data_IF_247531892004
#
_entry.id   IF_247531892004
#
_cell.length_a   1.000
_cell.length_b   1.000
_cell.length_c   1.000
_cell.angle_alpha   90.00
_cell.angle_beta   90.00
_cell.angle_gamma   90.00
#
_symmetry.space_group_name_H-M   'P 1'
#
loop_
_entity.id
_entity.type
_entity.pdbx_description
1 polymer ?
#
# COMPACT_ATOMS: atom_id res chain seq x y z
N UNK A 1 10.62 -0.67 -29.86
CA UNK A 1 11.90 -1.36 -29.71
C UNK A 1 12.84 -0.82 -28.49
N UNK A 2 12.54 -0.85 -27.24
CA UNK A 2 13.23 0.04 -26.37
C UNK A 2 14.68 -1.50 -25.41
N UNK A 3 15.75 -1.68 -26.62
CA UNK A 3 16.38 -3.06 -25.60
C UNK A 3 16.66 -2.39 -24.53
N UNK A 4 16.81 -3.09 -23.05
CA UNK A 4 17.69 -2.68 -22.64
C UNK A 4 19.22 -3.06 -22.95
N UNK A 5 19.72 -1.67 -23.35
CA UNK A 5 21.34 -1.66 -22.89
C UNK A 5 22.16 -1.17 -21.35
N UNK A 6 22.81 -2.36 -21.17
CA UNK A 6 23.67 -2.73 -20.40
C UNK A 6 24.60 -1.13 -19.83
N UNK A 7 23.58 -0.35 -18.64
CA UNK A 7 24.21 0.47 -18.45
C UNK A 7 25.57 0.58 -17.77
N UNK A 8 26.72 1.07 -18.44
CA UNK A 8 28.30 0.80 -18.07
C UNK A 8 28.57 1.87 -17.21
N UNK A 9 27.45 2.93 -17.17
CA UNK A 9 27.58 4.04 -16.03
C UNK A 9 27.49 4.21 -14.65
N UNK A 10 27.98 4.70 -13.32
CA UNK A 10 27.72 4.76 -12.23
C UNK A 10 26.04 4.16 -12.27
N UNK A 11 25.66 3.32 -11.53
CA UNK A 11 24.03 3.14 -10.83
C UNK A 11 24.07 3.86 -9.54
N UNK A 12 22.90 5.20 -9.75
CA UNK A 12 22.02 5.21 -9.08
C UNK A 12 21.71 4.36 -8.15
N UNK A 13 21.83 3.89 -6.90
CA UNK A 13 21.03 2.88 -6.03
C UNK A 13 20.28 4.02 -4.94
N UNK A 14 19.54 4.17 -4.84
CA UNK A 14 18.73 4.87 -3.89
C UNK A 14 18.37 3.78 -2.65
N UNK A 15 19.28 3.76 -1.63
CA UNK A 15 19.18 3.28 -0.60
C UNK A 15 18.00 3.56 1.21
N UNK A 16 17.03 3.02 0.99
CA UNK A 16 16.14 3.69 2.07
C UNK A 16 16.72 2.64 3.35
N UNK A 17 17.08 3.93 4.28
CA UNK A 17 17.81 3.23 5.69
C UNK A 17 17.16 4.88 6.83
N UNK A 18 16.45 3.88 7.36
CA UNK A 18 16.17 4.71 8.69
C UNK A 18 17.00 5.01 9.57
N UNK A 19 17.57 6.52 9.50
CA UNK A 19 18.58 7.03 10.49
C UNK A 19 20.22 7.63 10.07
N UNK A 20 20.25 7.51 8.85
CA UNK A 20 21.11 7.69 8.16
C UNK A 20 21.02 8.57 7.08
N UNK A 21 21.32 9.63 6.82
CA UNK A 21 21.37 10.70 5.74
C UNK A 21 22.95 10.61 5.05
N UNK A 22 22.96 10.42 3.68
CA UNK A 22 24.57 10.71 2.99
C UNK A 22 24.31 9.84 2.08
N UNK A 23 25.94 10.19 1.12
CA UNK A 23 25.81 9.62 -0.01
C UNK A 23 27.09 8.68 0.20
N UNK A 24 27.34 7.43 -0.23
CA UNK A 24 28.16 6.40 -0.08
C UNK A 24 28.59 6.04 -1.26
N UNK A 25 29.66 6.70 -1.79
CA UNK A 25 30.68 6.09 -2.66
C UNK A 25 31.41 4.77 -3.04
N UNK A 26 30.54 3.93 -3.25
CA UNK A 26 31.34 2.36 -3.77
C UNK A 26 31.39 2.11 -4.60
N UNK A 27 32.59 2.61 -5.15
CA UNK A 27 33.45 2.42 -6.85
C UNK A 27 32.53 3.04 -7.56
N UNK A 28 32.00 1.87 -8.61
CA UNK A 28 30.44 1.81 -9.37
C UNK A 28 29.36 2.52 -9.17
N UNK A 29 28.98 2.77 -8.13
CA UNK A 29 27.28 2.57 -7.52
C UNK A 29 27.33 4.31 -6.17
N UNK A 30 26.56 4.71 -6.87
CA UNK A 30 26.61 6.13 -5.94
C UNK A 30 25.16 5.31 -5.21
N UNK A 31 25.50 5.33 -3.70
CA UNK A 31 24.59 5.15 -2.73
C UNK A 31 23.91 6.76 -1.96
N UNK A 32 22.86 6.81 -2.15
CA UNK A 32 21.97 7.85 -1.51
C UNK A 32 21.25 7.46 -0.54
N UNK A 33 21.59 7.32 0.46
CA UNK A 33 20.44 7.03 2.26
C UNK A 33 19.84 8.68 2.08
N UNK A 34 17.97 8.05 2.30
CA UNK A 34 17.21 9.05 2.24
C UNK A 34 16.61 8.32 2.97
N UNK A 35 15.92 9.48 4.10
CA UNK A 35 14.38 9.17 4.67
C UNK A 35 13.18 9.77 4.01
N UNK A 36 13.39 10.13 2.92
CA UNK A 36 12.19 10.66 2.04
C UNK A 36 12.18 9.21 0.79
N UNK A 37 10.75 9.75 0.53
CA UNK A 37 10.11 8.54 -0.96
C UNK A 37 10.82 9.62 -2.45
N UNK A 38 10.99 8.79 -3.07
CA UNK A 38 11.04 9.06 -4.35
C UNK A 38 10.12 10.26 -4.80
N UNK A 39 9.02 9.78 -4.37
CA UNK A 39 7.78 10.19 -5.07
C UNK A 39 8.03 12.27 -4.69
N UNK A 40 7.99 11.98 -3.33
CA UNK A 40 8.07 13.51 -2.65
C UNK A 40 9.80 14.17 -3.05
N UNK A 41 10.63 13.54 -3.21
CA UNK A 41 11.61 14.07 -3.63
C UNK A 41 11.67 14.80 -5.09
N UNK A 42 10.78 13.66 -5.66
CA UNK A 42 10.47 14.76 -7.20
C UNK A 42 9.43 15.65 -7.42
N UNK A 43 8.36 16.02 -6.32
CA UNK A 43 7.93 16.92 -5.87
C UNK A 43 8.23 18.01 -5.72
N UNK A 44 9.31 17.98 -4.93
CA UNK A 44 9.81 18.94 -3.94
C UNK A 44 11.30 19.65 -4.94
N UNK A 45 11.31 18.24 -5.95
CA UNK A 45 12.44 19.19 -7.48
C UNK A 45 12.24 20.17 -8.19
N UNK A 46 10.22 19.55 -8.41
CA UNK A 46 10.03 20.26 -9.26
C UNK A 46 9.51 21.65 -8.82
N UNK A 47 9.31 21.76 -7.87
CA UNK A 47 8.44 23.16 -6.98
C UNK A 47 9.88 23.94 -7.51
N UNK A 48 10.90 23.74 -7.14
CA UNK A 48 11.92 24.27 -7.65
C UNK A 48 11.86 24.90 -9.43
N UNK A 49 11.14 24.57 -10.08
CA UNK A 49 11.24 25.15 -11.27
C UNK A 49 9.76 25.73 -11.65
N UNK A 50 8.56 24.63 -11.28
CA UNK A 50 7.59 25.06 -11.56
C UNK A 50 6.33 24.98 -10.09
N UNK A 51 5.30 25.38 -10.73
CA UNK A 51 3.82 25.47 -9.37
C UNK A 51 3.88 24.17 -9.46
N UNK A 52 3.28 23.47 -8.37
CA UNK A 52 2.83 21.97 -8.48
C UNK A 52 1.45 22.30 -7.21
N UNK A 53 0.56 22.11 -7.51
CA UNK A 53 -0.64 22.01 -7.13
C UNK A 53 -0.71 21.17 -6.26
N UNK A 54 -1.91 20.98 -5.34
CA UNK A 54 -2.13 20.14 -4.15
C UNK A 54 -2.41 18.77 -4.48
N UNK A 55 -2.45 18.33 -5.21
CA UNK A 55 -3.04 17.15 -6.44
C UNK A 55 -1.81 16.13 -6.08
N UNK A 56 -0.74 16.82 -6.75
CA UNK A 56 0.73 16.63 -6.87
C UNK A 56 1.18 15.98 -5.50
N UNK A 57 1.37 16.90 -4.63
CA UNK A 57 1.97 16.66 -3.27
C UNK A 57 0.69 15.89 -2.28
N UNK A 58 -0.29 15.49 -2.58
CA UNK A 58 -1.27 14.51 -1.53
C UNK A 58 -0.80 12.88 -2.19
N UNK A 59 -0.37 13.16 -3.90
CA UNK A 59 -0.02 11.86 -4.23
C UNK A 59 1.48 11.22 -3.85
N UNK A 60 2.46 11.97 -3.37
CA UNK A 60 3.19 12.21 -2.96
C UNK A 60 3.14 11.55 -1.41
N UNK A 61 2.51 12.26 -0.92
CA UNK A 61 1.92 11.70 0.22
C UNK A 61 1.56 10.15 0.24
N UNK A 62 0.71 10.04 -0.48
CA UNK A 62 0.45 8.73 -0.60
C UNK A 62 1.07 7.40 -1.20
N UNK A 63 2.65 7.73 -1.72
CA UNK A 63 3.61 7.09 -2.33
C UNK A 63 3.94 6.97 -1.04
N UNK A 64 4.59 7.92 0.37
CA UNK A 64 5.11 7.93 1.56
C UNK A 64 4.35 6.85 2.53
N UNK A 65 3.21 6.69 2.31
CA UNK A 65 2.27 5.82 3.24
C UNK A 65 2.14 4.47 3.31
N UNK A 66 2.25 4.52 1.96
CA UNK A 66 2.86 2.90 0.91
C UNK A 66 4.64 2.44 2.10
N UNK A 67 5.00 3.39 1.81
CA UNK A 67 6.48 3.01 2.21
C UNK A 67 7.08 2.99 3.73
N UNK A 68 5.64 3.32 4.42
CA UNK A 68 5.83 4.45 5.71
C UNK A 68 6.51 4.85 6.41
N UNK A 69 6.62 5.87 5.41
CA UNK A 69 7.47 7.18 6.02
C UNK A 69 6.77 8.20 7.49
N UNK A 70 4.82 7.90 7.03
CA UNK A 70 4.12 7.87 8.37
C UNK A 70 4.23 7.39 9.32
N UNK A 71 4.84 5.96 9.45
CA UNK A 71 4.48 4.84 10.28
C UNK A 71 5.82 5.80 11.86
N UNK A 72 5.97 7.02 12.17
CA UNK A 72 6.62 7.86 13.06
C UNK A 72 5.38 8.41 13.69
N UNK A 73 6.15 8.68 15.78
CA UNK A 73 5.38 9.25 16.15
C UNK A 73 5.11 10.48 16.21
N UNK A 74 5.73 11.34 15.41
CA UNK A 74 5.50 13.00 14.76
C UNK A 74 4.98 12.57 13.29
N UNK A 75 4.31 11.42 12.69
CA UNK A 75 3.89 10.90 11.21
C UNK A 75 4.58 11.77 10.38
N UNK A 76 4.69 11.76 9.00
CA UNK A 76 5.87 11.90 8.64
C UNK A 76 7.15 12.78 8.25
N UNK A 77 7.86 11.74 7.80
CA UNK A 77 9.21 11.99 8.10
C UNK A 77 9.69 13.10 6.86
N UNK A 78 10.98 13.42 6.83
CA UNK A 78 11.59 13.82 5.23
C UNK A 78 10.99 14.85 4.94
N UNK A 79 11.48 14.78 3.45
CA UNK A 79 10.55 16.08 2.67
C UNK A 79 8.73 15.53 3.08
N UNK A 80 8.42 14.33 3.02
CA UNK A 80 7.16 14.12 2.95
C UNK A 80 6.58 15.18 4.39
N UNK A 81 7.34 14.79 5.52
CA UNK A 81 6.59 16.48 6.67
C UNK A 81 7.00 17.72 5.93
N UNK A 82 7.87 18.14 5.16
CA UNK A 82 7.61 19.42 4.66
C UNK A 82 6.42 19.56 3.68
N UNK A 83 6.48 18.44 3.11
CA UNK A 83 4.81 18.81 2.32
C UNK A 83 3.48 19.05 2.82
N UNK A 84 3.48 17.66 3.68
CA UNK A 84 2.31 18.04 5.07
C UNK A 84 2.03 19.30 5.27
N UNK A 85 3.35 19.86 5.79
CA UNK A 85 3.10 21.37 6.49
C UNK A 85 2.79 22.36 5.51
N UNK A 86 3.53 22.45 4.16
CA UNK A 86 2.79 23.04 3.35
C UNK A 86 1.04 22.78 3.27
N UNK A 87 0.84 21.63 2.93
CA UNK A 87 -0.90 21.03 2.49
C UNK A 87 -1.24 22.12 3.56
N UNK A 88 -0.84 21.62 5.01
CA UNK A 88 -1.90 22.30 6.07
C UNK A 88 -2.42 23.47 6.05
N UNK A 89 -0.95 24.37 6.01
CA UNK A 89 -0.90 25.95 5.83
C UNK A 89 -1.75 26.82 4.69
N UNK A 90 -2.04 26.10 3.76
CA UNK A 90 -2.91 26.09 2.31
C UNK A 90 -4.06 25.33 2.64
N UNK A 91 -4.31 24.96 3.82
CA UNK A 91 -5.98 24.66 4.38
C UNK A 91 -6.02 22.85 2.81
N UNK A 92 -5.46 22.83 2.46
CA UNK A 92 -5.64 21.22 1.51
C UNK A 92 -5.15 19.77 1.93
N UNK A 93 -5.05 20.45 3.69
CA UNK A 93 -4.31 18.81 4.06
C UNK A 93 -5.09 18.90 5.52
N UNK A 94 -5.72 17.99 6.74
CA UNK A 94 -6.63 17.78 7.91
C UNK A 94 -5.50 16.60 8.45
N UNK A 95 -5.57 16.96 9.60
CA UNK A 95 -4.34 15.87 10.52
C UNK A 95 -5.62 15.51 11.54
N UNK A 96 -5.11 14.28 11.74
CA UNK A 96 -6.24 13.98 12.86
C UNK A 96 -5.30 12.27 13.87
N UNK A 97 -5.78 11.81 14.65
CA UNK A 97 -5.49 11.34 14.84
C UNK A 97 -6.90 10.12 15.35
N UNK A 98 -6.29 8.90 14.37
CA UNK A 98 -6.98 7.71 14.23
C UNK A 98 -6.62 6.49 13.94
N UNK A 99 -7.75 5.17 13.83
CA UNK A 99 -7.49 3.87 12.98
C UNK A 99 -6.99 4.11 11.44
N UNK A 100 -5.59 3.74 11.45
CA UNK A 100 -4.76 3.73 10.02
C UNK A 100 -5.58 2.09 9.45
N UNK A 101 -7.05 2.63 9.40
CA UNK A 101 -7.66 1.64 8.02
C UNK A 101 -8.52 1.75 7.38
N UNK A 102 -8.45 1.40 6.05
CA UNK A 102 -9.02 1.58 5.35
C UNK A 102 -10.50 2.12 5.18
N UNK A 103 -11.34 3.24 4.95
CA UNK A 103 -12.86 3.53 5.46
C UNK A 103 -12.62 3.92 6.54
N UNK A 104 -11.80 4.85 7.24
CA UNK A 104 -11.54 5.55 8.69
C UNK A 104 -12.93 6.48 8.51
N UNK A 105 -13.91 6.71 9.34
CA UNK A 105 -14.77 8.01 9.55
C UNK A 105 -15.80 7.23 8.24
N UNK A 106 -15.96 6.64 7.02
CA UNK A 106 -16.89 6.63 5.93
C UNK A 106 -17.59 5.00 6.33
N UNK A 107 -16.38 3.99 6.43
CA UNK A 107 -17.36 2.73 6.81
C UNK A 107 -17.94 2.32 8.09
N UNK A 108 -18.41 1.53 8.02
CA UNK A 108 -18.72 0.08 9.45
C UNK A 108 -17.43 -0.53 9.31
N UNK A 109 -16.90 -0.38 11.16
CA UNK A 109 -15.92 -1.42 11.81
C UNK A 109 -15.55 -2.38 11.06
N UNK A 110 -17.05 -3.41 11.04
CA UNK A 110 -16.79 -4.66 10.50
C UNK A 110 -16.39 -4.32 8.99
N UNK A 111 -16.70 -3.70 8.18
CA UNK A 111 -16.10 -3.43 6.39
C UNK A 111 -14.86 -3.01 6.54
N UNK A 112 -14.47 -1.86 7.79
CA UNK A 112 -12.94 -1.43 7.31
C UNK A 112 -11.90 -2.54 7.58
N UNK A 113 -12.36 -3.40 8.67
CA UNK A 113 -11.58 -4.71 9.21
C UNK A 113 -11.32 -5.78 7.87
N UNK A 114 -12.47 -5.91 7.20
CA UNK A 114 -12.90 -6.62 6.45
C UNK A 114 -11.87 -6.23 4.93
N UNK A 115 -11.84 -5.33 4.62
CA UNK A 115 -11.18 -4.86 3.55
C UNK A 115 -9.62 -4.06 3.54
N UNK A 116 -9.26 -3.91 5.09
CA UNK A 116 -8.31 -3.44 5.05
C UNK A 116 -7.14 -4.69 4.66
N UNK A 117 -6.14 -3.89 3.71
CA UNK A 117 -5.05 -4.71 3.51
C UNK A 117 -3.72 -4.49 3.76
N UNK A 118 -3.06 -2.96 4.57
CA UNK A 118 -1.97 -2.58 4.63
C UNK A 118 -2.57 -1.68 5.98
N UNK A 119 -2.11 -1.76 7.48
CA UNK A 119 -1.82 -3.40 7.67
C UNK A 119 -2.70 -4.65 6.93
N UNK A 120 -2.25 -5.47 6.46
CA UNK A 120 -2.97 -7.14 6.32
C UNK A 120 -2.83 -7.45 7.53
N UNK A 121 -4.20 -7.98 8.16
CA UNK A 121 -5.07 -8.70 9.25
C UNK A 121 -4.99 -10.07 8.92
N UNK A 122 -4.43 -10.63 9.83
CA UNK A 122 -4.06 -12.19 9.41
C UNK A 122 -5.78 -12.64 9.95
N UNK A 123 -6.53 -13.78 9.23
CA UNK A 123 -7.90 -14.45 9.45
C UNK A 123 -9.18 -13.29 9.76
N UNK A 124 -8.37 -11.53 9.33
CA UNK A 124 -9.67 -10.83 9.62
C UNK A 124 -9.84 -10.22 8.08
N UNK A 125 -8.85 -10.02 7.64
CA UNK A 125 -9.14 -9.41 6.47
C UNK A 125 -9.67 -10.48 5.28
N UNK A 126 -10.77 -10.25 4.47
CA UNK A 126 -11.55 -10.88 3.85
C UNK A 126 -12.10 -11.51 4.47
N UNK A 127 -13.02 -11.50 5.54
CA UNK A 127 -14.06 -11.82 6.19
C UNK A 127 -14.85 -11.38 7.56
N UNK A 128 -15.86 -11.26 6.99
CA UNK A 128 -16.39 -10.33 7.34
C UNK A 128 -17.26 -10.66 8.70
N UNK A 129 -17.10 -12.12 9.06
CA UNK A 129 -17.60 -13.07 9.60
C UNK A 129 -16.81 -13.02 10.95
N UNK A 130 -15.44 -12.84 10.89
CA UNK A 130 -14.66 -13.18 11.41
C UNK A 130 -14.01 -11.41 12.30
N UNK A 131 -14.46 -10.52 10.96
CA UNK A 131 -14.80 -9.24 11.61
C UNK A 131 -15.73 -8.88 13.11
N UNK A 132 -16.94 -9.16 12.48
CA UNK A 132 -18.33 -9.29 13.32
C UNK A 132 -17.71 -10.39 14.78
N UNK A 133 -17.22 -11.13 14.51
CA UNK A 133 -17.10 -12.04 16.13
C UNK A 133 -15.87 -10.81 17.17
N UNK A 134 -14.90 -10.26 16.36
CA UNK A 134 -14.09 -9.71 17.14
C UNK A 134 -14.90 -8.41 17.89
N UNK A 135 -15.63 -7.78 16.94
CA UNK A 135 -16.72 -6.31 17.23
C UNK A 135 -17.74 -6.94 18.55
N UNK A 136 -17.65 -8.19 17.94
CA UNK A 136 -19.11 -8.41 19.38
C UNK A 136 -18.12 -8.85 20.57
N UNK A 137 -16.88 -8.78 20.56
CA UNK A 137 -16.17 -9.42 21.89
C UNK A 137 -15.59 -8.12 22.80
N UNK A 138 -15.45 -6.71 22.05
CA UNK A 138 -15.78 -6.02 21.82
C UNK A 138 -16.92 -5.50 23.38
N UNK A 139 -18.01 -6.05 23.18
CA UNK A 139 -19.26 -5.69 23.83
C UNK A 139 -19.92 -4.79 23.32
N UNK A 140 -19.94 -4.58 21.90
CA UNK A 140 -21.17 -4.02 20.83
C UNK A 140 -22.11 -4.98 20.67
N UNK A 141 -23.06 -4.09 21.01
CA UNK A 141 -24.77 -5.28 21.11
C UNK A 141 -25.05 -5.10 19.57
N UNK A 142 -25.30 -3.93 18.88
CA UNK A 142 -25.05 -4.37 17.12
C UNK A 142 -23.62 -3.84 16.47
N UNK A 143 -22.69 -5.34 16.67
CA UNK A 143 -21.52 -4.94 15.91
C UNK A 143 -21.84 -4.29 14.17
N UNK A 144 -22.51 -4.99 13.49
CA UNK A 144 -22.77 -4.36 12.14
C UNK A 144 -23.35 -2.78 11.79
N UNK A 145 -23.57 -2.25 12.80
CA UNK A 145 -23.96 -0.75 12.82
C UNK A 145 -22.38 0.08 13.56
N UNK A 146 -21.69 -0.69 14.97
CA UNK A 146 -20.38 0.19 14.85
C UNK A 146 -19.99 1.02 13.94
N UNK A 147 -19.63 2.22 14.11
CA UNK A 147 -18.92 3.33 12.81
C UNK A 147 -17.17 3.54 14.50
N UNK A 148 -16.75 4.98 13.46
CA UNK A 148 -15.72 5.23 13.95
C UNK A 148 -16.53 6.31 15.52
N UNK A 149 -17.62 6.79 15.03
CA UNK A 149 -18.02 7.50 15.88
C UNK A 149 -18.02 6.97 17.51
N UNK A 150 -18.88 5.67 17.40
CA UNK A 150 -18.82 4.78 18.55
C UNK A 150 -17.71 4.16 19.40
N UNK A 151 -16.43 3.88 18.28
CA UNK A 151 -15.09 3.81 18.85
C UNK A 151 -14.82 5.16 19.41
N UNK A 152 -14.84 6.36 19.21
CA UNK A 152 -14.33 7.83 19.73
C UNK A 152 -15.20 7.75 20.84
N UNK A 153 -16.68 7.44 20.75
CA UNK A 153 -17.00 8.32 21.96
C UNK A 153 -16.66 7.72 23.59
N UNK A 154 -15.69 6.30 23.62
CA UNK A 154 -15.05 5.28 24.91
C UNK A 154 -13.78 5.09 24.16
N UNK A 155 -12.96 6.36 25.26
CA UNK A 155 -11.14 5.76 24.86
C UNK A 155 -10.73 3.72 25.02
N UNK A 156 -11.86 3.66 25.82
CA UNK A 156 -11.69 1.66 26.21
C UNK A 156 -12.11 1.05 24.97
N UNK A 157 -12.39 1.46 23.96
CA UNK A 157 -13.56 0.63 23.35
C UNK A 157 -11.91 0.95 22.06
N UNK A 158 -11.31 1.77 21.54
CA UNK A 158 -9.62 2.07 20.52
C UNK A 158 -8.97 1.60 21.37
N UNK A 159 -9.07 1.35 22.24
CA UNK A 159 -7.72 0.54 23.39
C UNK A 159 -7.68 -0.75 22.82
N UNK A 160 -9.18 -1.30 23.44
CA UNK A 160 -9.16 -2.68 23.01
C UNK A 160 -9.29 -3.26 21.94
N UNK A 161 -9.99 -2.55 21.26
CA UNK A 161 -9.69 -3.42 19.60
C UNK A 161 -8.03 -2.97 19.18
N UNK A 162 -7.11 -1.81 19.50
CA UNK A 162 -6.01 -1.87 19.16
C UNK A 162 -4.86 -2.94 19.54
N UNK A 163 -5.46 -3.11 21.16
CA UNK A 163 -4.49 -4.33 21.61
C UNK A 163 -4.89 -5.54 20.91
N UNK A 164 -6.01 -5.76 20.67
CA UNK A 164 -6.57 -7.53 19.91
C UNK A 164 -5.99 -7.31 18.32
N UNK A 165 -5.67 -6.20 17.76
CA UNK A 165 -5.32 -6.25 16.42
C UNK A 165 -4.18 -5.96 16.61
N UNK A 166 -3.44 -5.72 17.25
CA UNK A 166 -1.57 -6.00 17.48
C UNK A 166 -1.23 -7.23 17.79
N UNK A 167 -1.97 -8.06 19.06
CA UNK A 167 -2.25 -9.69 19.31
C UNK A 167 -2.01 -9.79 17.96
N UNK A 168 -3.13 -10.44 17.32
CA UNK A 168 -3.56 -11.15 15.96
C UNK A 168 -2.53 -10.39 14.89
N UNK A 169 -1.41 -9.63 14.62
CA UNK A 169 -0.62 -9.56 13.87
C UNK A 169 1.20 -10.09 14.39
N UNK A 170 1.07 -9.44 15.52
CA UNK A 170 2.61 -10.37 16.47
C UNK A 170 2.39 -11.77 16.26
N UNK A 171 1.01 -12.61 16.50
CA UNK A 171 1.03 -13.95 16.33
C UNK A 171 1.32 -14.30 15.17
N UNK A 172 1.09 -13.45 13.62
CA UNK A 172 1.52 -14.10 12.55
C UNK A 172 2.58 -13.53 12.10
N UNK A 173 3.19 -12.55 12.11
CA UNK A 173 3.90 -11.77 11.21
C UNK A 173 5.48 -11.87 11.98
N UNK A 174 6.61 -12.36 11.18
CA UNK A 174 8.12 -12.68 11.27
C UNK A 174 8.78 -11.50 11.66
N UNK A 175 7.98 -10.08 11.35
CA UNK A 175 8.84 -8.78 11.61
C UNK A 175 8.38 -8.34 12.90
N UNK A 176 8.76 -7.56 13.68
CA UNK A 176 8.42 -6.62 14.47
C UNK A 176 7.15 -5.70 13.98
N UNK A 177 5.86 -5.71 14.73
CA UNK A 177 5.20 -4.72 14.63
C UNK A 177 5.28 -3.56 15.17
N UNK A 178 4.38 -2.47 15.07
CA UNK A 178 4.35 -1.23 15.73
C UNK A 178 3.07 -0.86 15.77
N UNK A 179 2.02 -0.12 17.23
CA UNK A 179 1.30 -0.04 16.97
C UNK A 179 0.61 1.20 16.26
N UNK A 180 1.77 2.01 15.36
CA UNK A 180 1.33 3.14 15.24
C UNK A 180 1.14 2.59 13.48
N UNK A 181 1.41 1.40 13.36
CA UNK A 181 0.89 0.77 11.96
C UNK A 181 -0.98 0.82 12.18
N UNK A 182 -1.36 0.47 13.16
CA UNK A 182 -2.65 0.20 13.43
C UNK A 182 -3.27 1.34 14.36
N UNK A 183 -2.95 2.95 14.99
CA UNK A 183 -3.51 3.85 15.31
C UNK A 183 -2.14 5.08 15.35
N UNK A 184 -2.64 5.43 14.55
CA UNK A 184 -1.34 6.98 14.75
C UNK A 184 -2.29 7.96 14.06
N UNK A 185 -1.66 8.89 13.02
CA UNK A 185 -2.07 10.43 12.25
C UNK A 185 -2.95 9.70 11.16
N UNK A 186 -4.15 10.15 10.54
CA UNK A 186 -4.83 10.04 9.74
C UNK A 186 -4.74 11.14 9.37
N UNK A 187 -4.81 11.58 7.68
CA UNK A 187 -4.26 12.72 6.63
C UNK A 187 -5.84 12.58 5.98
N UNK A 188 -6.54 13.92 5.69
CA UNK A 188 -7.93 13.59 5.40
C UNK A 188 -7.44 15.30 4.07
N UNK A 189 -7.70 14.89 3.06
CA UNK A 189 -7.76 15.76 1.98
C UNK A 189 -9.45 15.81 0.91
N UNK A 190 -9.70 17.18 0.94
CA UNK A 190 -10.53 17.74 -0.34
C UNK A 190 -10.41 17.47 -1.52
N UNK A 191 -10.95 16.66 -2.56
CA UNK A 191 -11.37 16.63 -3.60
C UNK A 191 -12.70 16.66 -4.20
N UNK A 192 -13.03 17.43 -5.08
CA UNK A 192 -14.80 18.50 -5.41
C UNK A 192 -15.41 18.56 -3.82
N UNK A 193 -14.82 18.64 -3.12
CA UNK A 193 -15.93 19.06 -1.74
C UNK A 193 -16.08 17.93 -0.92
N UNK A 194 -15.78 16.65 -1.49
CA UNK A 194 -15.39 15.78 -0.66
C UNK A 194 -13.94 15.32 0.53
N UNK A 195 -14.11 14.78 1.74
CA UNK A 195 -13.81 14.93 2.59
C UNK A 195 -13.17 13.45 2.34
N UNK A 196 -11.52 12.77 1.62
CA UNK A 196 -11.26 11.64 1.51
C UNK A 196 -9.67 11.33 2.07
N UNK A 197 -9.98 10.55 3.27
CA UNK A 197 -8.44 9.58 3.40
C UNK A 197 -7.49 9.08 2.59
N UNK A 198 -6.30 9.67 3.17
CA UNK A 198 -5.03 9.26 2.26
C UNK A 198 -4.93 8.07 2.30
N UNK A 199 -5.62 7.26 3.14
CA UNK A 199 -5.23 5.70 3.20
C UNK A 199 -6.31 5.37 2.35
N UNK A 200 -7.71 5.49 1.81
CA UNK A 200 -8.16 5.58 0.89
C UNK A 200 -7.75 5.27 -0.01
N UNK A 201 -7.00 6.29 -0.78
CA UNK A 201 -6.25 6.81 -2.04
C UNK A 201 -5.29 5.69 -1.92
N UNK A 202 -4.74 5.43 -0.96
CA UNK A 202 -3.80 4.00 -1.06
C UNK A 202 -4.62 3.11 -1.48
N UNK A 203 -5.37 2.99 -0.27
CA UNK A 203 -6.14 0.99 -1.05
C UNK A 203 -7.20 1.23 -2.67
N UNK A 204 -7.22 2.49 -2.95
CA UNK A 204 -7.53 2.59 -4.47
C UNK A 204 -6.19 2.18 -5.60
N UNK A 205 -5.49 2.71 -5.28
CA UNK A 205 -4.51 2.83 -5.80
C UNK A 205 -3.57 1.13 -5.95
N UNK A 206 -3.63 0.82 -4.78
CA UNK A 206 -3.15 -0.93 -4.40
C UNK A 206 -4.08 -1.36 -5.52
N UNK A 207 -5.45 -1.40 -5.52
CA UNK A 207 -6.65 -2.20 -5.75
C UNK A 207 -6.45 -1.93 -7.09
N UNK A 208 -6.76 -0.63 -7.64
CA UNK A 208 -6.34 -0.74 -9.58
C UNK A 208 -4.99 -1.40 -9.74
N UNK A 209 -4.28 -1.36 -9.14
CA UNK A 209 -2.83 -1.78 -9.47
C UNK A 209 -2.89 -3.63 -9.32
N UNK A 210 -3.80 -4.10 -8.57
CA UNK A 210 -4.10 -5.25 -8.40
C UNK A 210 -4.95 -5.90 -10.01
N UNK A 211 -5.62 -5.09 -10.45
CA UNK A 211 -6.97 -5.36 -11.37
C UNK A 211 -6.68 -5.61 -12.41
N UNK A 212 -4.98 -6.15 -13.52
CA UNK A 212 -4.80 -5.78 -14.75
C UNK A 212 -5.13 -4.60 -15.41
N UNK A 213 -4.28 -4.37 -16.50
CA UNK A 213 -4.88 -3.77 -17.85
C UNK A 213 -4.08 -2.62 -17.96
N UNK A 214 -4.75 -1.60 -18.95
CA UNK A 214 -4.20 -0.21 -19.23
C UNK A 214 -4.51 1.05 -18.44
N UNK A 215 -5.67 0.58 -16.97
CA UNK A 215 -5.88 1.28 -16.27
C UNK A 215 -4.67 1.88 -15.42
N UNK A 216 -3.43 1.20 -15.54
CA UNK A 216 -2.20 1.74 -15.46
C UNK A 216 -1.81 3.24 -15.87
N UNK A 217 -2.45 3.16 -17.50
CA UNK A 217 -2.44 4.95 -18.59
C UNK A 217 -3.31 5.80 -17.30
N UNK A 218 -4.40 5.22 -17.08
CA UNK A 218 -5.49 6.25 -16.16
C UNK A 218 -4.85 6.79 -15.90
N UNK A 219 -4.01 5.90 -14.21
CA UNK A 219 -3.14 7.25 -13.56
C UNK A 219 -2.67 8.13 -13.83
N UNK A 220 -1.85 8.01 -14.90
CA UNK A 220 -1.50 9.40 -14.99
C UNK A 220 -2.22 10.40 -15.48
N UNK A 221 -3.55 10.16 -15.99
CA UNK A 221 -4.77 11.48 -16.14
C UNK A 221 -5.09 11.66 -14.71
N UNK A 222 -4.79 10.84 -13.41
CA UNK A 222 -5.71 11.27 -12.08
C UNK A 222 -5.70 12.85 -11.39
N UNK A 223 -4.38 13.10 -11.64
CA UNK A 223 -4.29 14.49 -11.34
C UNK A 223 -4.58 15.87 -12.12
N UNK A 224 -5.01 15.09 -13.04
CA UNK A 224 -5.63 16.24 -14.26
C UNK A 224 -7.04 15.73 -14.73
N UNK A 225 -7.76 14.70 -14.45
CA UNK A 225 -9.01 14.36 -14.08
C UNK A 225 -9.37 14.08 -13.23
N UNK A 226 -10.25 14.75 -12.22
CA UNK A 226 -11.03 14.63 -10.68
C UNK A 226 -11.80 14.04 -10.98
N UNK A 227 -12.62 14.35 -12.23
CA UNK A 227 -13.95 13.02 -12.42
C UNK A 227 -13.46 11.75 -12.56
N UNK A 228 -12.69 11.31 -13.33
CA UNK A 228 -11.81 9.87 -13.56
C UNK A 228 -11.73 9.59 -12.18
N UNK A 229 -10.96 10.32 -10.83
CA UNK A 229 -10.78 9.59 -9.53
C UNK A 229 -12.14 9.58 -8.58
N UNK A 230 -13.13 10.42 -9.24
CA UNK A 230 -14.32 10.28 -8.33
C UNK A 230 -15.05 8.48 -8.96
N UNK A 231 -14.79 7.84 -10.02
CA UNK A 231 -15.28 6.86 -10.74
C UNK A 231 -14.50 5.32 -9.97
N UNK A 232 -13.03 5.97 -10.07
CA UNK A 232 -12.56 4.74 -9.41
C UNK A 232 -12.31 4.74 -7.73
N UNK A 233 -12.43 5.86 -7.30
CA UNK A 233 -13.18 5.60 -5.77
C UNK A 233 -14.45 4.56 -5.99
N UNK A 234 -15.41 4.69 -6.48
CA UNK A 234 -16.45 4.19 -6.53
C UNK A 234 -16.29 2.71 -6.86
N UNK A 235 -15.66 2.71 -7.87
CA UNK A 235 -15.32 0.99 -8.42
C UNK A 235 -14.68 0.21 -7.54
N UNK A 236 -13.47 1.18 -6.43
CA UNK A 236 -12.85 0.36 -5.77
C UNK A 236 -13.88 0.31 -4.65
N UNK A 237 -14.67 1.55 -3.72
CA UNK A 237 -15.58 0.64 -2.57
C UNK A 237 -16.49 -0.09 -3.18
N UNK A 238 -17.20 -0.39 -4.30
CA UNK A 238 -17.85 -1.37 -4.98
C UNK A 238 -16.90 -2.76 -4.82
N UNK A 239 -15.46 -3.16 -5.19
CA UNK A 239 -15.24 -4.46 -6.05
C UNK A 239 -13.98 -4.68 -5.11
N UNK A 240 -13.41 -3.55 -4.23
CA UNK A 240 -12.76 -4.00 -2.56
C UNK A 240 -12.76 -5.25 -1.93
N UNK A 241 -14.18 -5.30 -1.47
CA UNK A 241 -14.19 -6.81 -1.06
C UNK A 241 -14.18 -7.79 -1.45
N UNK A 242 -14.34 -8.12 -2.87
CA UNK A 242 -13.82 -9.42 -3.69
C UNK A 242 -12.86 -9.69 -3.81
N UNK A 243 -11.45 -8.53 -3.97
CA UNK A 243 -10.33 -8.66 -4.36
C UNK A 243 -9.77 -8.45 -3.10
N UNK A 244 -10.20 -8.25 -1.91
CA UNK A 244 -9.42 -8.75 -0.80
C UNK A 244 -9.94 -9.88 -0.22
N UNK A 245 -11.16 -10.46 -0.79
CA UNK A 245 -11.53 -12.15 -0.47
C UNK A 245 -10.85 -13.06 -1.40
N UNK A 246 -10.12 -12.66 -2.21
CA UNK A 246 -9.76 -13.38 -3.39
C UNK A 246 -8.03 -13.64 -2.90
N UNK A 247 -7.69 -12.77 -3.04
CA UNK A 247 -6.07 -12.41 -2.57
C UNK A 247 -5.89 -12.54 -1.19
N UNK A 248 -6.92 -12.87 -0.21
CA UNK A 248 -6.87 -13.82 1.44
C UNK A 248 -6.56 -15.26 1.24
N UNK A 249 -7.68 -15.82 0.37
CA UNK A 249 -7.65 -17.10 0.14
C UNK A 249 -6.81 -17.97 -0.68
N UNK A 250 -6.17 -16.73 -1.58
CA UNK A 250 -4.70 -17.17 -2.63
C UNK A 250 -3.56 -17.49 -1.30
N UNK A 251 -3.23 -16.22 -0.39
CA UNK A 251 -2.26 -16.34 0.15
C UNK A 251 -2.34 -17.50 1.23
N UNK A 252 -3.36 -17.81 1.45
CA UNK A 252 -3.47 -19.05 2.63
C UNK A 252 -2.91 -20.12 1.82
N UNK A 253 -3.29 -20.37 0.47
CA UNK A 253 -3.45 -21.44 -0.71
C UNK A 253 -2.59 -21.54 -1.41
N UNK A 254 -1.08 -21.10 -1.20
CA UNK A 254 -0.30 -20.98 -2.47
C UNK A 254 0.36 -22.19 -2.42
N UNK A 255 0.62 -22.35 -4.03
CA UNK A 255 1.33 -23.98 -3.95
C UNK A 255 2.93 -23.58 -4.28
N UNK A 256 3.44 -24.50 -3.50
CA UNK A 256 4.79 -25.15 -3.95
C UNK A 256 5.36 -26.06 -5.12
N UNK A 257 5.78 -25.22 -6.05
CA UNK A 257 6.17 -26.83 -7.27
C UNK A 257 7.77 -26.54 -7.47
N UNK A 258 8.36 -27.09 -7.02
CA UNK A 258 10.30 -27.41 -7.48
C UNK A 258 10.79 -26.18 -6.90
N UNK A 259 10.32 -25.93 -5.54
CA UNK A 259 10.81 -24.40 -4.78
C UNK A 259 10.45 -23.51 -5.04
N UNK A 260 9.23 -23.59 -5.49
CA UNK A 260 9.30 -22.31 -6.26
C UNK A 260 7.53 -22.11 -5.72
N UNK A 261 6.99 -20.68 -4.97
CA UNK A 261 5.73 -20.76 -5.03
C UNK A 261 5.02 -20.53 -6.32
N UNK A 262 3.58 -20.65 -6.03
CA UNK A 262 2.84 -20.37 -7.07
C UNK A 262 1.34 -19.95 -6.42
N UNK A 263 0.91 -19.10 -6.86
CA UNK A 263 -0.42 -18.47 -6.61
C UNK A 263 -1.19 -18.50 -7.96
N UNK A 264 -2.32 -19.05 -7.51
CA UNK A 264 -3.63 -19.23 -8.86
C UNK A 264 -4.39 -17.93 -8.69
N UNK A 265 -4.49 -17.06 -9.36
CA UNK A 265 -5.38 -15.58 -9.35
C UNK A 265 -6.39 -15.71 -10.58
N UNK A 266 -7.50 -15.44 -9.96
CA UNK A 266 -8.93 -15.27 -10.56
C UNK A 266 -8.79 -13.46 -11.07
N UNK A 267 -9.69 -12.75 -10.11
CA UNK A 267 -9.41 -11.26 -10.07
C UNK A 267 -8.14 -10.30 -10.35
N UNK A 268 -7.51 -11.24 -8.74
CA UNK A 268 -6.46 -10.43 -9.20
C UNK A 268 -5.33 -10.99 -10.58
N UNK A 269 -4.98 -10.24 -10.88
CA UNK A 269 -4.08 -10.20 -12.26
C UNK A 269 -2.71 -9.82 -12.20
N UNK A 270 -2.27 -9.20 -10.87
CA UNK A 270 -0.80 -8.90 -10.76
C UNK A 270 -0.05 -9.38 -9.30
N UNK A 271 1.04 -9.70 -9.38
CA UNK A 271 1.75 -10.26 -8.18
C UNK A 271 1.68 -9.25 -7.07
N UNK A 272 2.02 -7.72 -7.30
CA UNK A 272 2.81 -6.61 -6.54
C UNK A 272 1.65 -6.95 -5.11
N UNK A 273 0.69 -6.92 -4.81
CA UNK A 273 -0.56 -6.98 -3.63
C UNK A 273 -0.08 -7.88 -3.26
N UNK A 274 0.17 -9.16 -3.83
CA UNK A 274 0.66 -10.10 -2.86
C UNK A 274 1.86 -10.15 -2.14
N UNK A 275 3.08 -9.53 -3.01
CA UNK A 275 4.17 -9.40 -2.82
C UNK A 275 4.07 -8.48 -1.39
N UNK A 276 3.63 -7.33 -1.58
CA UNK A 276 3.13 -6.02 0.05
C UNK A 276 2.60 -7.37 1.18
N UNK A 277 1.74 -8.06 0.85
CA UNK A 277 1.15 -8.64 1.72
C UNK A 277 2.12 -9.66 2.45
N UNK A 278 2.78 -10.35 1.85
CA UNK A 278 4.20 -11.58 1.88
C UNK A 278 5.26 -10.39 2.87
N UNK A 279 5.65 -9.49 2.35
CA UNK A 279 6.19 -8.42 2.86
C UNK A 279 6.09 -7.95 4.04
N UNK A 280 4.65 -7.65 4.53
CA UNK A 280 4.05 -7.05 5.61
C UNK A 280 4.06 -8.22 6.81
N UNK A 281 4.06 -9.82 6.35
CA UNK A 281 3.65 -10.55 7.25
C UNK A 281 5.18 -11.33 7.32
N UNK A 282 6.30 -10.40 6.75
CA UNK A 282 7.97 -10.92 7.26
C UNK A 282 8.03 -12.51 6.38
N UNK A 283 7.38 -13.26 5.55
CA UNK A 283 7.24 -14.03 4.76
C UNK A 283 7.62 -13.86 2.79
N UNK A 284 8.33 -13.16 2.70
CA UNK A 284 9.11 -13.44 1.41
C UNK A 284 9.91 -14.23 0.93
N UNK A 285 9.39 -14.96 0.44
CA UNK A 285 10.17 -16.45 -0.38
C UNK A 285 11.63 -16.14 -0.53
N UNK A 286 12.79 -17.05 -0.54
CA UNK A 286 13.81 -17.00 -1.29
C UNK A 286 13.63 -17.15 -2.63
N UNK A 287 13.03 -17.04 -3.30
CA UNK A 287 12.56 -17.30 -5.03
C UNK A 287 11.41 -16.50 -5.63
N UNK A 288 11.42 -16.01 -6.30
CA UNK A 288 10.36 -14.95 -6.94
C UNK A 288 8.80 -15.80 -6.50
N UNK A 289 7.63 -15.22 -6.33
CA UNK A 289 6.48 -15.58 -6.30
C UNK A 289 6.33 -15.70 -7.69
N UNK A 290 5.42 -16.79 -8.23
CA UNK A 290 4.86 -16.37 -9.52
C UNK A 290 3.06 -16.74 -9.16
N UNK A 291 2.44 -16.22 -10.34
CA UNK A 291 1.03 -15.78 -10.58
C UNK A 291 0.70 -16.76 -11.67
N UNK A 292 0.01 -17.66 -10.99
CA UNK A 292 -0.57 -18.30 -12.52
C UNK A 292 -2.20 -18.08 -13.10
N UNK A 293 -1.87 -17.65 -14.08
CA UNK A 293 -2.90 -17.48 -14.57
C UNK A 293 -3.82 -18.13 -15.33
N UNK A 294 -5.63 -18.05 -15.04
CA UNK A 294 -6.16 -19.07 -15.66
C UNK A 294 -5.56 -20.05 -17.13
N UNK A 295 -4.94 -19.12 -17.93
CA UNK A 295 -4.60 -18.93 -19.20
C UNK A 295 -3.79 -20.37 -19.43
N UNK A 296 -2.88 -20.42 -17.88
CA UNK A 296 -1.95 -20.65 -17.66
C UNK A 296 -0.35 -20.34 -17.92
N UNK A 297 -0.41 -18.51 -18.05
CA UNK A 297 0.79 -17.96 -18.63
C UNK A 297 1.09 -18.04 -16.66
N UNK A 298 2.66 -17.46 -16.43
CA UNK A 298 2.86 -17.54 -15.08
C UNK A 298 3.90 -15.81 -15.19
N UNK A 299 3.66 -15.11 -14.27
CA UNK A 299 3.68 -14.05 -14.12
C UNK A 299 4.31 -13.74 -12.57
N UNK A 300 5.20 -12.89 -12.59
CA UNK A 300 6.55 -12.34 -11.39
C UNK A 300 6.41 -10.82 -11.54
N UNK A 301 6.82 -9.90 -10.37
CA UNK A 301 6.96 -8.81 -10.24
C UNK A 301 8.52 -8.38 -10.87
N UNK A 302 8.88 -7.60 -11.21
CA UNK A 302 9.94 -6.87 -11.54
C UNK A 302 10.58 -7.08 -10.34
N UNK A 303 10.88 -6.75 -9.54
CA UNK A 303 11.02 -6.24 -8.05
C UNK A 303 11.86 -7.45 -7.33
N UNK A 304 10.85 -8.46 -7.03
CA UNK A 304 11.75 -9.94 -7.11
C UNK A 304 12.36 -10.80 -8.21
N UNK A 305 12.74 -10.38 -9.50
CA UNK A 305 13.42 -11.00 -10.09
C UNK A 305 14.84 -10.39 -9.64
N UNK A 306 14.94 -9.07 -9.70
CA UNK A 306 15.88 -8.00 -8.70
C UNK A 306 16.74 -8.34 -7.65
N UNK A 307 14.99 -8.43 -6.82
CA UNK A 307 15.56 -9.34 -5.28
C UNK A 307 16.28 -10.57 -5.10
N UNK A 308 16.31 -11.26 -6.29
CA UNK A 308 16.50 -12.67 -5.75
C UNK A 308 17.50 -13.09 -6.77
N UNK A 309 18.31 -11.89 -7.43
CA UNK A 309 19.31 -11.87 -8.56
C UNK A 309 19.44 -13.09 -9.38
N UNK A 310 17.92 -13.00 -10.08
CA UNK A 310 18.11 -14.23 -11.35
C UNK A 310 18.40 -13.65 -12.58
N UNK A 311 19.78 -14.47 -13.33
CA UNK A 311 19.87 -13.77 -14.63
C UNK A 311 18.94 -13.29 -15.50
N UNK A 312 19.01 -12.06 -15.82
CA UNK A 312 17.74 -11.74 -16.73
C UNK A 312 17.72 -12.55 -17.95
N UNK A 313 18.86 -12.76 -18.61
CA UNK A 313 18.92 -13.68 -19.59
C UNK A 313 18.37 -14.92 -20.02
N UNK A 314 18.13 -15.48 -18.59
CA UNK A 314 17.06 -16.66 -18.42
C UNK A 314 15.84 -16.45 -18.52
N UNK A 315 15.28 -15.43 -18.32
CA UNK A 315 13.71 -14.80 -17.94
C UNK A 315 13.13 -15.15 -19.71
N UNK A 316 12.40 -16.11 -20.36
CA UNK A 316 11.29 -15.29 -21.17
C UNK A 316 10.97 -14.42 -21.58
N UNK A 317 10.69 -13.80 -22.87
CA UNK A 317 9.74 -12.47 -22.76
C UNK A 317 8.10 -12.45 -22.17
N UNK A 318 8.09 -13.66 -21.94
CA UNK A 318 6.56 -13.84 -21.72
C UNK A 318 6.37 -14.29 -19.95
N UNK A 319 7.87 -14.17 -19.36
CA UNK A 319 7.74 -14.57 -17.79
C UNK A 319 8.37 -12.99 -17.42
N UNK A 320 8.29 -12.12 -18.08
CA UNK A 320 8.04 -10.74 -17.71
C UNK A 320 7.27 -10.19 -17.84
N UNK A 321 6.78 -8.80 -16.93
CA UNK A 321 5.85 -8.88 -17.65
C UNK A 321 5.30 -7.54 -19.07
N UNK A 322 4.76 -8.65 -19.57
CA UNK A 322 4.90 -7.57 -20.95
C UNK A 322 3.42 -7.17 -21.24
N UNK A 323 3.12 -5.76 -20.80
CA UNK A 323 2.26 -5.32 -21.73
C UNK A 323 2.09 -5.83 -22.95
N UNK A 324 1.40 -6.63 -23.00
CA UNK A 324 0.49 -6.63 -24.42
C UNK A 324 0.02 -5.63 -24.64
N UNK A 325 0.09 -4.78 -25.39
CA UNK A 325 -1.11 -4.10 -26.37
C UNK A 325 -0.91 -4.86 -27.35
#
# INVERSE_FOLDING_TARGET
DLKPVKCNAPCLSIIYISGEQGVVDEGDKKIIYTDSSVSATLVKTMENYWIVESIEKVLALVGGIERGRDQSREGFIGLEKEIVNELINSKNLIVDAGLRLWGWKRRTLIDMLSITYSPYIPSITGYKDKAYDLISKLGFKEPEKVTAGDLISDPKYIKDLVQELLSILKSVSKRARNPIEVLGRVYFTTLLGHEIDLMDLYGLYLTMLSLSGDALINLFYLPQDIILLEQLLYLYEKYIGDVVKEITENIQTYIINNGLPYINAGIVKRPEVYLKILSELGLLPQHPVKLMSKDGYLYTSYSEILRTNIEYERLLPEQLVLLKG
#
